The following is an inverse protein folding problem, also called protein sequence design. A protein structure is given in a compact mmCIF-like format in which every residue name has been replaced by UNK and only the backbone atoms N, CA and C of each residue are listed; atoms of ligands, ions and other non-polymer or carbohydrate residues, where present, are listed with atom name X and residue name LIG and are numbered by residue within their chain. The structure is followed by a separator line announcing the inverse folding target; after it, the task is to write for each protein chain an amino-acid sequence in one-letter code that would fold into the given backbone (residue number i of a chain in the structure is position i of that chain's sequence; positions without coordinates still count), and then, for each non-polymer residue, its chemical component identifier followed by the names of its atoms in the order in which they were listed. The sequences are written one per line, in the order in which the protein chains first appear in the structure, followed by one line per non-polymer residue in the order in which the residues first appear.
data_IF_829602132021
#
_entry.id   IF_829602132021
#
_cell.length_a   1.000
_cell.length_b   1.000
_cell.length_c   1.000
_cell.angle_alpha   90.00
_cell.angle_beta   90.00
_cell.angle_gamma   90.00
#
_symmetry.space_group_name_H-M   'P 1'
#
loop_
_entity.id
_entity.type
_entity.pdbx_description
1 polymer ?
#
# COMPACT_ATOMS: atom_id res chain seq x y z
N UNK A 1 -7.61 -3.99 -14.18
CA UNK A 1 -6.46 -3.27 -13.56
C UNK A 1 -6.97 -2.68 -12.17
N UNK A 2 -6.11 -3.87 -11.00
CA UNK A 2 -6.77 -3.39 -9.62
C UNK A 2 -5.20 -3.07 -8.83
N UNK A 3 -5.66 -2.24 -8.25
CA UNK A 3 -4.37 -2.09 -6.77
C UNK A 3 -4.35 -2.65 -5.76
N UNK A 4 -2.76 -2.82 -5.46
CA UNK A 4 -2.43 -3.90 -4.46
C UNK A 4 -1.04 -3.63 -3.46
N UNK A 5 -1.30 -4.56 -2.95
CA UNK A 5 1.05 -5.28 -2.62
C UNK A 5 1.22 -6.09 -2.50
N UNK A 6 2.80 -6.33 -2.82
CA UNK A 6 3.24 -7.15 -3.41
C UNK A 6 4.25 -7.12 -2.03
N UNK A 7 3.87 -8.60 -1.63
CA UNK A 7 4.95 -8.25 -0.09
C UNK A 7 5.61 -10.05 -0.29
N UNK A 8 6.71 -9.78 -0.17
CA UNK A 8 8.28 -10.30 0.32
C UNK A 8 8.12 -10.80 1.10
N UNK A 9 7.97 -12.07 1.64
CA UNK A 9 7.73 -13.13 2.01
C UNK A 9 9.73 -13.14 2.88
N UNK A 10 10.45 -13.53 2.66
CA UNK A 10 11.91 -13.75 2.75
C UNK A 10 12.46 -12.37 3.59
N UNK A 11 12.25 -11.12 2.82
CA UNK A 11 12.60 -10.06 3.04
C UNK A 11 11.93 -9.22 4.00
N UNK A 12 10.20 -9.77 4.27
CA UNK A 12 9.38 -9.03 5.04
C UNK A 12 9.01 -7.41 4.35
N UNK A 13 9.44 -7.10 2.97
CA UNK A 13 9.16 -6.17 2.31
C UNK A 13 8.10 -6.13 1.67
N UNK A 14 7.19 -4.85 1.83
CA UNK A 14 5.77 -4.71 1.18
C UNK A 14 6.12 -3.54 -0.17
N UNK A 15 5.75 -3.97 -0.83
CA UNK A 15 5.48 -3.15 -2.20
C UNK A 15 4.33 -2.85 -3.01
N UNK A 16 4.04 -1.53 -3.44
CA UNK A 16 2.73 -1.14 -4.16
C UNK A 16 3.05 -2.06 -5.91
N UNK A 17 1.48 -2.43 -5.80
CA UNK A 17 1.59 -2.51 -7.13
C UNK A 17 0.31 -2.76 -7.84
N UNK A 18 0.21 -3.15 -8.58
CA UNK A 18 -1.29 -2.65 -9.43
C UNK A 18 -1.13 -4.48 -10.40
N UNK A 19 -2.09 -5.51 -10.26
CA UNK A 19 -2.30 -6.63 -11.13
C UNK A 19 -3.21 -6.02 -12.30
N UNK A 20 -2.56 -6.93 -13.45
CA UNK A 20 -3.15 -6.36 -14.42
C UNK A 20 -4.16 -7.20 -15.46
N UNK A 21 -4.87 -6.78 -16.16
CA UNK A 21 -5.85 -7.40 -16.60
C UNK A 21 -5.53 -9.33 -17.45
N UNK A 22 -3.94 -8.96 -17.71
CA UNK A 22 -3.42 -10.56 -18.04
C UNK A 22 -2.99 -11.25 -16.83
N UNK A 23 -3.28 -11.29 -15.75
CA UNK A 23 -2.69 -11.67 -14.46
C UNK A 23 -1.43 -11.27 -14.15
N UNK A 24 -0.74 -10.36 -14.64
CA UNK A 24 0.30 -9.64 -14.25
C UNK A 24 0.55 -8.64 -12.91
N UNK A 25 1.38 -9.13 -12.15
CA UNK A 25 1.40 -8.15 -11.32
C UNK A 25 2.76 -7.37 -11.36
N UNK A 26 2.60 -5.22 -12.20
CA UNK A 26 3.92 -4.51 -11.81
C UNK A 26 4.09 -3.97 -10.36
N UNK A 27 5.03 -4.01 -9.70
CA UNK A 27 5.74 -3.44 -8.74
C UNK A 27 7.10 -2.89 -8.95
N UNK A 28 7.52 -1.96 -8.17
CA UNK A 28 8.61 -1.23 -8.06
C UNK A 28 9.35 -1.67 -6.69
N UNK A 29 10.81 -2.13 -7.05
CA UNK A 29 11.40 -2.25 -6.20
C UNK A 29 12.96 -1.56 -6.69
N UNK A 30 12.93 -0.33 -5.14
CA UNK A 30 13.59 0.49 -5.42
C UNK A 30 13.42 1.20 -6.95
N UNK A 31 14.52 1.31 -8.12
CA UNK A 31 14.46 1.95 -9.24
C UNK A 31 14.02 0.99 -10.17
N UNK A 32 13.86 -0.58 -10.03
CA UNK A 32 13.87 -1.66 -11.02
C UNK A 32 11.90 -1.55 -10.64
N UNK A 33 11.34 -1.69 -12.15
CA UNK A 33 9.84 -2.02 -12.25
C UNK A 33 9.70 -3.45 -12.30
N UNK A 34 9.13 -4.39 -11.86
CA UNK A 34 9.30 -5.87 -12.15
C UNK A 34 7.74 -5.93 -12.87
N UNK A 35 7.79 -7.07 -13.43
CA UNK A 35 6.36 -7.62 -13.99
C UNK A 35 6.10 -9.68 -13.90
N UNK A 36 5.40 -9.64 -12.96
CA UNK A 36 5.61 -10.79 -12.25
C UNK A 36 4.74 -11.51 -13.02
N UNK A 37 3.97 -12.79 -13.46
CA UNK A 37 2.72 -13.28 -13.08
C UNK A 37 2.41 -13.77 -11.91
N UNK A 38 1.10 -13.63 -11.38
CA UNK A 38 0.21 -14.15 -10.06
C UNK A 38 0.82 -15.48 -9.99
N UNK A 39 0.98 -16.28 -10.62
CA UNK A 39 0.88 -17.63 -10.79
C UNK A 39 2.73 -18.00 -9.94
N UNK A 40 3.39 -17.68 -10.43
CA UNK A 40 5.05 -17.38 -10.19
C UNK A 40 5.37 -16.70 -9.07
N UNK A 41 4.21 -16.70 -7.90
CA UNK A 41 4.42 -15.59 -6.73
C UNK A 41 4.99 -16.61 -6.04
N UNK A 42 4.06 -17.50 -5.82
CA UNK A 42 4.29 -18.44 -4.80
C UNK A 42 6.22 -18.89 -4.76
N UNK A 43 6.15 -19.27 -5.75
CA UNK A 43 7.58 -19.77 -6.41
C UNK A 43 8.61 -18.77 -5.71
N UNK A 44 8.01 -17.26 -6.30
CA UNK A 44 9.24 -16.37 -6.01
C UNK A 44 9.30 -15.91 -4.45
N UNK A 45 8.44 -16.44 -3.55
CA UNK A 45 8.65 -16.32 -2.69
C UNK A 45 7.30 -14.89 -2.04
N UNK A 46 6.76 -14.22 -3.14
CA UNK A 46 6.02 -13.12 -3.12
C UNK A 46 4.59 -13.73 -2.93
N UNK A 47 3.74 -12.41 -1.90
CA UNK A 47 2.48 -12.22 -2.19
C UNK A 47 1.99 -11.67 -2.66
N UNK A 48 0.69 -11.58 -2.80
CA UNK A 48 -0.61 -10.28 -3.46
C UNK A 48 -1.26 -10.30 -2.69
N UNK A 49 -1.59 -9.04 -2.09
CA UNK A 49 -2.53 -8.60 -1.56
C UNK A 49 -3.42 -7.81 -2.19
N UNK A 50 -4.68 -7.82 -2.50
CA UNK A 50 -5.70 -6.81 -3.04
C UNK A 50 -5.69 -5.34 -2.42
N UNK A 51 -5.36 -4.49 -2.74
CA UNK A 51 -5.85 -3.12 -1.96
C UNK A 51 -7.42 -3.19 -1.83
N UNK A 52 -8.37 -3.94 -0.61
CA UNK A 52 -9.45 -3.93 -0.49
C UNK A 52 -10.32 -2.48 -0.54
N UNK A 53 -11.06 -1.64 -1.60
CA UNK A 53 -11.37 -0.51 -2.26
C UNK A 53 -12.59 -0.25 -1.44
N UNK A 54 -12.57 -0.54 -0.43
CA UNK A 54 -13.93 -0.37 0.80
C UNK A 54 -13.26 -0.32 1.83
N UNK A 55 -13.05 0.78 2.83
CA UNK A 55 -13.28 1.17 4.10
C UNK A 55 -12.31 1.94 4.50
N UNK A 56 -11.30 1.70 4.60
CA UNK A 56 -9.63 2.29 5.76
C UNK A 56 -8.93 3.52 4.32
N UNK A 57 -9.79 4.86 3.68
CA UNK A 57 -9.13 6.02 3.76
C UNK A 57 -9.69 6.51 4.85
N UNK A 58 -9.23 6.27 5.88
CA UNK A 58 -8.41 7.09 6.92
C UNK A 58 -7.24 7.84 6.50
N UNK A 59 -7.59 9.31 6.17
CA UNK A 59 -6.51 10.04 6.02
C UNK A 59 -5.75 9.67 7.15
N UNK A 60 -4.61 9.84 6.98
CA UNK A 60 -3.67 10.09 8.20
C UNK A 60 -4.23 11.19 9.03
N UNK A 61 -4.95 11.04 10.06
CA UNK A 61 -5.10 11.83 10.56
C UNK A 61 -3.71 12.44 10.87
N UNK A 62 -3.78 13.80 10.61
CA UNK A 62 -2.59 15.06 10.35
C UNK A 62 -3.40 15.50 12.38
N UNK A 63 -1.99 14.11 13.26
CA UNK A 63 -2.28 14.35 14.71
C UNK A 63 -1.55 15.71 14.97
N UNK A 64 -2.01 17.00 14.56
CA UNK A 64 -2.26 17.97 15.02
C UNK A 64 -2.56 17.70 16.71
N UNK A 65 -1.69 17.89 17.02
CA UNK A 65 -1.75 17.93 19.08
C UNK A 65 -2.89 18.58 19.11
N UNK A 66 -3.66 18.40 20.34
CA UNK A 66 -4.81 19.65 20.72
C UNK A 66 -4.03 20.76 21.15
N UNK A 67 -4.31 21.84 19.96
CA UNK A 67 -3.71 23.35 20.62
C UNK A 67 -4.48 23.37 21.86
N UNK A 68 -3.91 23.09 23.31
CA UNK A 68 -4.22 22.99 24.44
C UNK A 68 -4.48 24.44 24.40
N UNK A 69 -5.42 25.77 24.12
CA UNK A 69 -5.31 26.79 24.39
C UNK A 69 -6.80 27.51 24.23
N UNK A 70 -7.57 27.72 25.49
CA UNK A 70 -8.81 28.22 25.38
C UNK A 70 -8.44 29.45 24.99
N UNK A 71 -9.59 29.89 23.61
CA UNK A 71 -9.00 31.20 23.24
C UNK A 71 -10.33 32.26 24.16
N UNK A 72 -9.36 32.65 25.43
CA UNK A 72 -10.38 33.46 25.86
C UNK A 72 -10.52 34.97 25.37
N UNK A 73 -11.28 35.23 24.46
CA UNK A 73 -11.95 36.04 24.43
C UNK A 73 -12.63 36.59 25.18
N UNK A 74 -12.66 37.41 25.96
CA UNK A 74 -13.58 38.45 26.94
C UNK A 74 -13.12 39.92 26.53
N UNK A 75 -14.35 40.31 26.31
CA UNK A 75 -14.52 41.72 25.94
C UNK A 75 -14.24 42.81 26.87
#
# INVERSE_FOLDING_TARGET
MEHGTVRDIDAGTEHAGVLRDNQTVAFVVGKLTRYVALEDFAELGLKWKPLSTRGDMVPPECRREPIDSPQFFRT
#
